data_IF_556485441825
#
_entry.id   IF_556485441825
#
_cell.length_a   1.000
_cell.length_b   1.000
_cell.length_c   1.000
_cell.angle_alpha   90.00
_cell.angle_beta   90.00
_cell.angle_gamma   90.00
#
_symmetry.space_group_name_H-M   'P 1'
#
loop_
_entity.id
_entity.type
_entity.pdbx_description
1 polymer ?
#
# COMPACT_ATOMS: atom_id res chain seq x y z
N UNK A 1 -13.18 -0.21 -6.68
CA UNK A 1 -12.17 0.78 -5.91
C UNK A 1 -10.60 0.41 -5.44
N UNK A 2 -11.04 -0.28 -3.85
CA UNK A 2 -10.31 -1.06 -3.09
C UNK A 2 -9.74 -2.27 -3.44
N UNK A 3 -10.03 -2.90 -4.84
CA UNK A 3 -9.97 -4.34 -5.50
C UNK A 3 -8.23 -3.72 -5.68
N UNK A 4 -7.95 -2.47 -6.18
CA UNK A 4 -6.61 -2.08 -6.98
C UNK A 4 -5.87 -2.24 -6.07
N UNK A 5 -6.02 -1.83 -4.80
CA UNK A 5 -4.95 -1.51 -4.09
C UNK A 5 -4.39 -2.96 -3.46
N UNK A 6 -5.62 -3.62 -3.37
CA UNK A 6 -5.44 -5.09 -2.90
C UNK A 6 -4.29 -6.18 -3.65
N UNK A 7 -4.89 -5.86 -5.00
CA UNK A 7 -4.04 -6.35 -5.76
C UNK A 7 -2.44 -6.13 -6.28
N UNK A 8 -2.33 -4.75 -5.73
CA UNK A 8 -1.11 -4.73 -5.48
C UNK A 8 -0.23 -4.92 -4.44
N UNK A 9 -0.67 -4.83 -2.80
CA UNK A 9 -0.32 -5.56 -1.91
C UNK A 9 -0.05 -7.11 -2.23
N UNK A 10 -1.33 -7.43 -2.77
CA UNK A 10 -0.53 -9.26 -3.06
C UNK A 10 0.30 -9.66 -4.21
N UNK A 11 0.63 -8.50 -4.99
CA UNK A 11 1.90 -8.91 -5.99
C UNK A 11 2.94 -8.15 -4.90
N UNK A 12 3.16 -7.27 -4.20
CA UNK A 12 4.20 -7.33 -3.37
C UNK A 12 4.66 -8.28 -2.47
N UNK A 13 3.54 -8.89 -1.74
CA UNK A 13 3.34 -10.44 -0.96
C UNK A 13 4.30 -11.17 -1.32
N UNK A 14 3.36 -11.81 -2.68
CA UNK A 14 4.12 -12.54 -3.82
C UNK A 14 5.77 -12.15 -3.92
N UNK A 15 5.80 -11.13 -4.11
CA UNK A 15 7.59 -11.00 -4.71
C UNK A 15 8.11 -10.87 -3.38
N UNK A 16 7.99 -10.52 -2.45
CA UNK A 16 8.23 -10.74 -0.99
C UNK A 16 8.67 -12.27 -0.54
N UNK A 17 8.01 -12.95 -1.22
CA UNK A 17 7.87 -14.63 -0.87
C UNK A 17 8.80 -15.05 -1.51
N UNK A 18 8.37 -14.85 -2.85
CA UNK A 18 9.47 -15.82 -4.18
C UNK A 18 10.79 -14.66 -3.78
N UNK A 19 11.38 -13.94 -3.18
CA UNK A 19 12.33 -13.61 -2.95
C UNK A 19 13.50 -14.39 -1.52
N UNK A 20 12.53 -14.66 -0.71
CA UNK A 20 12.77 -15.04 0.85
C UNK A 20 11.58 -16.71 0.82
N UNK A 21 12.79 -17.21 0.41
CA UNK A 21 12.80 -18.42 0.48
C UNK A 21 11.78 -19.39 1.74
N UNK A 22 12.60 -18.65 2.75
CA UNK A 22 12.38 -18.77 3.92
C UNK A 22 10.84 -18.54 4.28
N UNK A 23 10.48 -17.81 4.01
CA UNK A 23 9.32 -16.96 4.27
C UNK A 23 7.90 -16.88 3.74
N UNK A 24 8.39 -18.19 2.84
CA UNK A 24 7.29 -18.61 1.93
C UNK A 24 6.09 -19.09 2.18
N UNK A 25 6.39 -19.91 3.52
CA UNK A 25 5.09 -20.65 4.32
C UNK A 25 4.18 -19.53 5.05
N UNK A 26 4.36 -18.29 4.96
CA UNK A 26 4.01 -17.31 5.71
C UNK A 26 3.03 -16.59 4.36
N UNK A 27 3.69 -16.54 3.29
CA UNK A 27 2.47 -16.02 2.65
C UNK A 27 1.51 -16.27 1.71
N UNK A 28 0.95 -17.98 1.63
CA UNK A 28 -0.05 -18.57 1.53
C UNK A 28 -1.17 -17.69 2.32
N UNK A 29 -0.53 -18.27 3.77
CA UNK A 29 -1.39 -17.59 4.82
C UNK A 29 -2.03 -16.26 4.94
N UNK A 30 -0.73 -15.39 4.19
CA UNK A 30 -1.11 -14.04 4.32
C UNK A 30 -2.47 -13.47 2.92
N UNK A 31 -1.91 -14.38 2.04
CA UNK A 31 -2.62 -14.12 0.47
C UNK A 31 -4.08 -14.73 0.86
N UNK A 32 -4.77 -15.95 1.76
CA UNK A 32 -5.30 -16.47 1.91
C UNK A 32 -6.66 -15.28 2.61
N UNK A 33 -5.74 -14.78 3.85
CA UNK A 33 -6.44 -14.26 5.20
C UNK A 33 -7.08 -12.80 4.30
N UNK A 34 -6.59 -11.97 3.30
CA UNK A 34 -6.77 -11.32 2.25
C UNK A 34 -7.89 -11.36 1.26
N UNK A 35 -8.09 -12.65 1.02
CA UNK A 35 -9.11 -13.35 0.49
C UNK A 35 -9.90 -13.36 0.48
N UNK A 36 -10.05 -13.96 2.18
CA UNK A 36 -11.20 -14.21 2.96
C UNK A 36 -11.68 -12.77 3.09
N UNK A 37 -10.93 -12.20 3.43
CA UNK A 37 -11.22 -10.41 4.26
C UNK A 37 -12.32 -9.69 2.74
N UNK A 38 -11.77 -10.10 1.21
CA UNK A 38 -12.29 -9.53 0.50
C UNK A 38 -14.15 -10.02 0.17
N UNK A 39 -13.88 -11.24 -0.07
CA UNK A 39 -15.12 -12.37 -0.02
C UNK A 39 -16.08 -11.52 1.37
N UNK A 40 -15.87 -12.07 2.27
CA UNK A 40 -16.20 -10.93 3.69
C UNK A 40 -17.30 -9.34 3.24
N UNK A 41 -16.07 -8.70 2.67
CA UNK A 41 -16.37 -7.15 2.20
C UNK A 41 -17.42 -7.27 1.08
N UNK A 42 -17.20 -8.45 -0.35
CA UNK A 42 -18.28 -8.55 -1.19
C UNK A 42 -19.63 -9.10 -0.53
N UNK A 43 -19.28 -9.94 0.62
CA UNK A 43 -20.92 -10.23 0.84
C UNK A 43 -21.62 -9.59 2.21
N UNK A 44 -21.01 -8.09 2.46
CA UNK A 44 -21.14 -7.31 3.21
C UNK A 44 -23.30 -6.82 3.14
N UNK A 45 -23.46 -6.95 2.14
CA UNK A 45 -25.44 -6.64 2.21
C UNK A 45 -25.95 -7.69 2.58
N UNK A 46 -25.53 -9.27 2.95
CA UNK A 46 -25.96 -10.27 3.57
C UNK A 46 -26.01 -10.28 4.83
N UNK A 47 -24.39 -9.57 5.22
CA UNK A 47 -23.62 -9.69 6.90
C UNK A 47 -24.32 -8.52 7.92
N UNK A 48 -24.56 -7.36 7.03
CA UNK A 48 -24.26 -6.49 7.45
C UNK A 48 -25.57 -5.87 8.62
N UNK A 49 -25.07 -6.72 9.99
CA UNK A 49 -25.60 -6.76 10.65
C UNK A 49 -24.87 -5.16 11.83
N UNK A 50 -25.15 -4.72 12.78
CA UNK A 50 -24.55 -3.65 13.39
C UNK A 50 -23.59 -4.20 14.70
N UNK A 51 -23.54 -5.24 15.26
CA UNK A 51 -22.71 -6.19 15.72
C UNK A 51 -21.45 -6.41 14.84
N UNK A 52 -22.23 -6.92 13.81
CA UNK A 52 -20.39 -7.55 13.06
C UNK A 52 -19.70 -5.87 12.98
N UNK A 53 -20.37 -4.94 12.38
CA UNK A 53 -19.42 -3.93 12.71
C UNK A 53 -18.57 -3.50 13.63
N UNK A 54 -19.48 -3.29 14.73
CA UNK A 54 -18.92 -3.61 15.93
C UNK A 54 -17.81 -4.16 16.25
N UNK A 55 -17.59 -5.50 15.91
CA UNK A 55 -16.71 -6.45 15.62
C UNK A 55 -15.28 -6.35 15.42
N UNK A 56 -15.90 -5.98 13.87
CA UNK A 56 -14.81 -5.81 13.00
C UNK A 56 -13.83 -4.67 13.14
N UNK A 57 -14.34 -3.47 13.56
CA UNK A 57 -14.45 -1.97 14.28
C UNK A 57 -13.10 -2.23 15.29
N UNK A 58 -14.01 -3.46 16.74
CA UNK A 58 -12.79 -3.36 17.68
C UNK A 58 -11.66 -4.13 17.34
N UNK A 59 -11.83 -4.86 16.27
CA UNK A 59 -10.54 -6.43 16.26
C UNK A 59 -9.67 -5.24 14.94
N UNK A 60 -10.20 -4.46 14.28
CA UNK A 60 -9.28 -2.91 13.79
C UNK A 60 -8.83 -2.23 15.01
N UNK A 61 -9.25 -1.68 15.81
CA UNK A 61 -8.52 -0.61 16.52
C UNK A 61 -7.55 -1.49 17.51
N UNK A 62 -7.49 -2.68 17.63
CA UNK A 62 -6.58 -3.58 18.43
C UNK A 62 -5.16 -3.72 17.57
N UNK A 63 -5.60 -3.86 16.38
CA UNK A 63 -4.70 -4.46 15.21
C UNK A 63 -3.77 -3.29 15.15
N UNK A 64 -4.40 -1.72 14.85
CA UNK A 64 -3.70 -0.50 14.70
C UNK A 64 -2.69 -0.29 16.01
N UNK A 65 -3.81 -0.78 17.36
CA UNK A 65 -2.99 -0.13 18.52
C UNK A 65 -1.76 -1.44 18.55
N UNK A 66 -1.58 -2.20 18.20
CA UNK A 66 -0.89 -3.53 18.23
C UNK A 66 0.56 -3.34 17.60
N UNK A 67 0.13 -2.64 16.41
CA UNK A 67 1.28 -2.20 15.06
C UNK A 67 1.72 -0.88 15.57
N UNK A 68 0.65 0.03 16.15
CA UNK A 68 2.14 1.03 16.62
C UNK A 68 2.57 1.14 17.27
N UNK A 69 2.66 0.12 18.89
CA UNK A 69 3.66 -0.71 19.62
C UNK A 69 4.66 -1.26 19.15
N UNK A 70 4.56 -2.18 18.07
CA UNK A 70 5.10 -2.81 17.66
C UNK A 70 6.22 -1.99 16.84
N UNK A 71 5.57 -1.00 15.96
CA UNK A 71 6.70 -0.27 15.05
C UNK A 71 7.38 0.93 15.78
N UNK A 72 6.20 1.47 17.31
CA UNK A 72 7.58 2.20 18.39
C UNK A 72 8.65 1.24 18.93
N UNK A 73 7.98 0.05 19.24
CA UNK A 73 9.53 -0.84 19.90
C UNK A 73 10.01 -1.16 19.17
N UNK A 74 10.18 -1.38 17.39
CA UNK A 74 11.31 -1.97 16.94
C UNK A 74 12.22 -0.25 15.80
N UNK A 75 11.76 0.31 16.67
CA UNK A 75 12.28 2.15 16.37
C UNK A 75 11.68 2.48 14.60
N UNK A 76 10.36 1.91 13.90
CA UNK A 76 10.69 2.13 12.65
C UNK A 76 9.78 3.52 12.69
N UNK A 77 8.53 4.18 13.50
CA UNK A 77 8.06 4.93 13.75
C UNK A 77 8.60 5.95 13.62
N UNK A 78 9.88 6.79 13.32
CA UNK A 78 10.39 7.67 13.31
C UNK A 78 10.91 8.27 11.69
N UNK A 79 9.55 8.71 10.78
CA UNK A 79 9.79 9.09 9.79
C UNK A 79 10.99 9.89 9.05
N UNK A 80 11.92 10.30 10.02
CA UNK A 80 13.08 10.79 9.88
C UNK A 80 14.08 10.07 10.43
N UNK A 81 13.82 9.37 11.79
CA UNK A 81 14.82 8.42 12.02
C UNK A 81 15.87 7.02 10.63
N UNK A 82 14.86 7.13 10.20
CA UNK A 82 15.31 5.88 8.87
C UNK A 82 16.08 6.20 7.81
N UNK A 83 15.89 7.52 7.46
CA UNK A 83 16.18 8.06 6.21
C UNK A 83 17.75 9.25 7.34
N UNK A 84 17.60 9.51 8.33
CA UNK A 84 18.66 9.92 8.86
C UNK A 84 19.65 9.26 9.38
N UNK A 85 19.66 7.79 9.62
CA UNK A 85 20.10 6.85 9.64
C UNK A 85 21.04 6.14 8.45
N UNK A 86 20.50 6.28 7.56
CA UNK A 86 20.84 6.21 6.19
C UNK A 86 22.14 6.83 5.43
N UNK A 87 21.70 8.37 5.98
CA UNK A 87 22.69 9.42 5.88
C UNK A 87 23.75 9.87 6.54
N UNK A 88 23.59 9.51 7.67
CA UNK A 88 24.56 9.23 8.92
C UNK A 88 25.65 8.19 8.73
N UNK A 89 25.24 7.28 8.56
CA UNK A 89 25.86 5.52 7.98
C UNK A 89 26.42 6.03 6.80
N UNK A 90 26.77 6.57 6.14
CA UNK A 90 26.76 6.71 4.40
C UNK A 90 26.50 5.17 3.66
N UNK A 91 25.10 4.96 3.98
CA UNK A 91 24.66 3.73 3.24
C UNK A 91 23.94 4.15 2.04
N UNK A 92 24.41 2.89 1.36
CA UNK A 92 24.21 3.36 -0.42
C UNK A 92 23.09 2.42 -0.57
N UNK A 93 22.15 2.68 -0.29
CA UNK A 93 20.90 2.54 -1.16
C UNK A 93 20.60 1.86 -3.07
N UNK A 94 20.20 0.65 -2.71
CA UNK A 94 20.03 -0.74 -4.34
C UNK A 94 19.53 0.90 -5.56
N UNK A 95 20.38 0.63 -6.04
CA UNK A 95 19.88 1.60 -7.66
C UNK A 95 18.39 0.97 -7.66
N UNK A 96 17.83 0.26 -7.62
CA UNK A 96 16.71 -0.34 -7.99
C UNK A 96 15.84 0.42 -7.26
N UNK A 97 15.81 0.47 -5.78
CA UNK A 97 15.34 1.18 -4.62
C UNK A 97 15.02 2.83 -4.81
N UNK A 98 15.96 3.30 -5.61
CA UNK A 98 15.86 4.87 -5.26
C UNK A 98 15.04 5.16 -7.49
N UNK A 99 15.48 4.35 -8.30
CA UNK A 99 14.21 4.22 -8.76
C UNK A 99 13.04 4.00 -8.49
N UNK A 100 12.51 2.82 -8.09
CA UNK A 100 11.14 2.87 -7.70
C UNK A 100 10.65 3.70 -6.84
N UNK A 101 12.04 4.69 -5.75
CA UNK A 101 11.69 5.46 -5.04
C UNK A 101 10.79 6.99 -6.26
N UNK A 102 12.03 7.23 -6.90
CA UNK A 102 11.36 8.13 -7.61
C UNK A 102 10.15 8.24 -8.44
N UNK A 103 10.09 6.89 -9.21
CA UNK A 103 8.43 6.38 -9.67
C UNK A 103 7.64 6.70 -8.99
N UNK A 104 7.69 6.08 -7.77
CA UNK A 104 6.45 6.05 -6.55
C UNK A 104 6.30 7.94 -6.64
N UNK A 105 7.09 8.73 -6.30
CA UNK A 105 7.01 10.08 -5.82
C UNK A 105 6.12 10.82 -7.03
N UNK A 106 6.66 10.06 -8.09
CA UNK A 106 5.85 10.81 -9.65
C UNK A 106 4.80 10.34 -9.90
N UNK A 107 4.67 8.87 -9.24
CA UNK A 107 3.04 8.65 -10.00
C UNK A 107 1.80 9.49 -8.34
N UNK A 108 2.66 9.62 -7.35
CA UNK A 108 1.87 10.59 -6.35
C UNK A 108 1.43 11.42 -6.30
N UNK A 109 2.44 12.64 -7.51
CA UNK A 109 1.87 13.49 -7.77
C UNK A 109 0.87 13.42 -8.76
N UNK A 110 0.95 12.89 -9.72
CA UNK A 110 0.05 12.62 -10.75
C UNK A 110 -1.79 12.29 -10.35
N UNK A 111 -1.73 11.23 -8.87
CA UNK A 111 -2.62 10.71 -8.35
C UNK A 111 -3.40 12.05 -7.90
N UNK A 112 -2.76 12.93 -6.81
CA UNK A 112 -2.83 14.06 -6.32
C UNK A 112 -3.32 15.18 -7.05
N UNK A 113 -3.19 15.05 -8.28
CA UNK A 113 -3.50 16.10 -9.45
C UNK A 113 -4.81 15.56 -9.81
N UNK A 114 -5.20 14.34 -9.95
CA UNK A 114 -6.33 13.74 -10.06
C UNK A 114 -7.46 13.77 -9.01
N UNK A 115 -6.71 13.37 -7.85
CA UNK A 115 -7.67 13.24 -6.73
C UNK A 115 -8.55 15.16 -6.37
N UNK A 116 -7.58 16.56 -6.86
CA UNK A 116 -7.75 17.42 -6.71
C UNK A 116 -9.18 18.02 -7.91
N UNK A 117 -9.15 17.19 -8.57
CA UNK A 117 -9.99 17.04 -9.95
C UNK A 117 -11.46 16.14 -9.48
N UNK A 118 -11.52 15.67 -8.83
CA UNK A 118 -12.63 14.88 -8.39
C UNK A 118 -13.96 15.48 -8.34
N UNK A 119 -14.93 15.22 -9.79
CA UNK A 119 -15.72 15.55 -9.36
C UNK A 119 -17.39 14.33 -8.89
N UNK A 120 -16.87 13.72 -8.59
CA UNK A 120 -17.82 12.44 -7.75
C UNK A 120 -18.39 13.07 -6.69
N UNK A 121 -19.94 13.45 -6.72
CA UNK A 121 -20.62 13.81 -5.20
C UNK A 121 -21.88 12.41 -5.52
N UNK A 122 -21.23 11.74 -4.16
CA UNK A 122 -21.85 10.97 -3.65
C UNK A 122 -23.14 10.36 -2.78
N UNK A 123 -23.44 11.85 -2.84
CA UNK A 123 -25.05 12.30 -2.03
C UNK A 123 -25.85 12.79 -3.30
N UNK A 124 -25.62 12.49 -4.64
CA UNK A 124 -26.63 12.59 -5.09
C UNK A 124 -26.85 10.93 -5.72
N UNK A 125 -28.26 11.01 -6.28
CA UNK A 125 -28.84 9.64 -6.78
C UNK A 125 -28.45 9.22 -8.13
N UNK A 126 -28.23 8.13 -7.82
CA UNK A 126 -27.70 7.55 -9.18
C UNK A 126 -28.06 7.99 -10.36
N UNK A 127 -29.32 8.26 -10.57
CA UNK A 127 -30.08 9.20 -12.44
C UNK A 127 -29.35 10.29 -11.92
N UNK A 128 -29.33 11.06 -10.75
CA UNK A 128 -28.78 12.36 -11.17
C UNK A 128 -26.86 12.21 -11.46
N UNK A 129 -26.46 11.20 -11.39
CA UNK A 129 -24.69 11.23 -11.16
C UNK A 129 -24.69 11.23 -12.17
N UNK A 130 -26.00 10.27 -13.17
CA UNK A 130 -25.57 9.90 -14.73
C UNK A 130 -25.64 11.49 -15.95
N UNK A 131 -26.09 12.55 -15.17
CA UNK A 131 -26.27 13.62 -15.86
C UNK A 131 -25.26 14.61 -15.89
N UNK A 132 -24.51 13.86 -14.74
CA UNK A 132 -23.31 14.96 -14.63
C UNK A 132 -21.91 14.14 -15.50
N UNK A 133 -22.24 13.01 -15.91
CA UNK A 133 -20.91 11.89 -16.35
C UNK A 133 -20.25 12.52 -17.57
N UNK A 134 -19.26 13.00 -17.41
CA UNK A 134 -18.40 13.38 -18.62
C UNK A 134 -18.36 12.00 -19.28
N UNK A 135 -17.77 12.32 -20.50
CA UNK A 135 -16.86 11.12 -21.21
C UNK A 135 -15.63 10.72 -20.70
N UNK A 136 -15.39 9.55 -20.69
CA UNK A 136 -14.22 8.49 -20.02
C UNK A 136 -13.10 9.38 -21.03
N UNK A 137 -12.44 9.62 -20.41
CA UNK A 137 -11.14 10.59 -21.07
C UNK A 137 -9.90 9.92 -20.97
N UNK A 138 -9.30 8.62 -20.42
CA UNK A 138 -8.42 7.74 -20.89
C UNK A 138 -9.31 6.52 -21.68
N UNK A 139 -8.33 6.13 -22.81
CA UNK A 139 -9.23 4.94 -23.78
C UNK A 139 -10.37 4.72 -23.70
N UNK A 140 -11.03 5.63 -23.59
CA UNK A 140 -12.51 6.10 -23.32
C UNK A 140 -13.24 5.02 -22.70
N UNK A 141 -12.33 4.52 -21.54
CA UNK A 141 -12.78 3.23 -20.77
C UNK A 141 -12.63 3.91 -19.00
N UNK A 142 -11.72 4.83 -18.72
CA UNK A 142 -11.14 5.35 -17.38
C UNK A 142 -11.92 6.72 -17.34
N UNK A 143 -12.40 7.22 -16.29
CA UNK A 143 -12.85 8.18 -15.76
C UNK A 143 -11.62 8.73 -15.09
N UNK A 144 -11.06 10.03 -14.48
CA UNK A 144 -10.35 11.14 -13.56
C UNK A 144 -9.94 10.81 -12.76
N UNK A 145 -11.49 9.61 -11.64
CA UNK A 145 -11.63 8.60 -10.06
C UNK A 145 -10.55 7.52 -10.57
N UNK A 146 -10.70 7.01 -11.54
CA UNK A 146 -10.59 5.63 -11.58
C UNK A 146 -8.41 5.79 -11.98
N UNK A 147 -8.12 6.91 -12.75
CA UNK A 147 -7.20 7.34 -13.07
C UNK A 147 -6.18 7.33 -11.65
N UNK A 148 -6.92 8.21 -10.88
CA UNK A 148 -6.59 8.51 -9.37
C UNK A 148 -6.33 7.40 -8.62
N UNK A 149 -7.07 6.22 -8.66
CA UNK A 149 -6.83 4.90 -7.69
C UNK A 149 -5.74 3.90 -8.31
N UNK A 150 -5.89 4.50 -10.10
CA UNK A 150 -4.65 3.36 -10.82
C UNK A 150 -3.31 4.12 -10.43
N UNK A 151 -3.04 4.99 -10.63
CA UNK A 151 -1.65 5.96 -10.05
C UNK A 151 -1.21 5.54 -8.90
N UNK A 152 -2.65 6.08 -7.94
CA UNK A 152 -2.30 5.72 -6.44
C UNK A 152 -1.91 4.63 -6.15
N UNK A 153 -2.12 3.32 -6.62
CA UNK A 153 -2.27 1.85 -6.46
C UNK A 153 -0.77 1.65 -6.94
N UNK A 154 -0.63 2.36 -8.01
CA UNK A 154 0.80 1.69 -8.64
C UNK A 154 1.65 2.62 -7.45
N UNK A 155 2.12 4.16 -7.29
CA UNK A 155 2.74 4.56 -6.71
C UNK A 155 2.61 3.62 -4.94
N UNK A 156 1.92 3.22 -4.57
CA UNK A 156 2.50 2.48 -3.41
C UNK A 156 3.10 1.35 -3.31
N UNK A 157 2.34 0.28 -4.79
CA UNK A 157 3.45 -0.95 -4.95
C UNK A 157 4.52 -0.29 -5.05
N UNK A 158 5.28 0.60 -6.42
CA UNK A 158 7.00 1.10 -6.40
C UNK A 158 7.37 1.85 -4.60
N UNK A 159 6.72 2.35 -3.95
CA UNK A 159 6.85 2.58 -2.79
C UNK A 159 7.39 1.76 -1.53
N UNK A 160 6.84 0.43 -1.87
CA UNK A 160 6.65 -0.90 -0.83
C UNK A 160 7.96 -1.88 -1.60
N UNK A 161 7.74 -1.97 -3.03
CA UNK A 161 9.57 -2.20 -3.67
C UNK A 161 10.86 -1.57 -3.60
N UNK A 162 10.60 0.00 -3.31
CA UNK A 162 11.62 0.51 -2.61
C UNK A 162 11.83 0.37 -1.30
N UNK A 163 11.12 0.63 -0.48
CA UNK A 163 11.02 -0.18 1.04
C UNK A 163 12.21 -1.64 1.11
N UNK A 164 11.58 -2.73 0.45
CA UNK A 164 11.85 -3.70 0.36
C UNK A 164 13.03 -3.99 -0.02
N UNK A 165 13.77 -3.67 -0.80
CA UNK A 165 14.70 -3.53 -2.01
C UNK A 165 16.23 -2.34 -1.49
N UNK A 166 15.62 -1.64 -0.31
CA UNK A 166 16.51 -0.51 0.18
C UNK A 166 17.68 -0.58 0.62
N UNK A 167 17.91 -1.69 1.30
CA UNK A 167 18.59 -2.38 2.00
C UNK A 167 19.61 -4.03 1.83
N UNK A 168 19.37 -3.92 0.27
CA UNK A 168 19.67 -5.08 -0.47
C UNK A 168 21.38 -4.87 -0.34
N UNK A 169 22.10 -4.02 -0.62
CA UNK A 169 23.68 -3.42 -0.16
C UNK A 169 24.36 -4.23 1.18
N UNK A 170 23.41 -4.32 1.79
CA UNK A 170 23.30 -4.90 3.49
C UNK A 170 23.39 -5.87 3.31
N UNK A 171 22.98 -6.80 2.56
CA UNK A 171 22.38 -8.35 2.58
C UNK A 171 24.10 -9.01 2.30
N UNK A 172 24.96 -8.25 1.63
CA UNK A 172 26.34 -9.22 1.08
C UNK A 172 27.55 -8.39 1.88
N UNK A 173 27.08 -7.71 3.02
CA UNK A 173 28.18 -7.25 3.93
C UNK A 173 28.18 -8.06 5.50
N UNK A 174 29.66 -8.23 5.95
CA UNK A 174 29.60 -9.35 7.36
C UNK A 174 28.95 -8.13 8.42
N UNK A 175 28.48 -8.73 8.73
CA UNK A 175 27.87 -8.10 10.17
C UNK A 175 28.99 -7.37 11.09
N UNK A 176 29.75 -7.49 11.36
CA UNK A 176 31.01 -6.77 11.44
C UNK A 176 31.44 -5.03 10.83
N UNK A 177 31.25 -5.07 9.75
CA UNK A 177 31.68 -4.33 8.90
C UNK A 177 30.31 -3.39 9.12
N UNK A 178 28.87 -3.68 9.55
CA UNK A 178 27.91 -2.56 9.56
C UNK A 178 27.74 -1.75 10.59
N UNK A 179 27.80 -0.12 10.44
CA UNK A 179 28.10 0.30 11.74
C UNK A 179 27.14 0.48 12.42
N UNK A 180 27.16 0.29 13.74
CA UNK A 180 26.24 0.36 14.77
C UNK A 180 26.61 1.34 15.49
N UNK A 181 25.12 2.21 15.97
CA UNK A 181 25.39 3.22 17.31
C UNK A 181 25.44 2.28 18.25
#
# INVERSE_FOLDING_TARGET
MMFMYVMMVVAVVTIWGLRHGDVTHHVYPTVITVGLALLVAEARMWLSREWFWGLLSTVYVILLFSNAVLMSTYGIWSFFKFPSQKLSFEEKGTMLAWVCLAFSILLWIIALVFFFQRRSDSERSPADSRNENSPCDFLHVFDEHDIWHITSSFALFFFFVALLTMDDDLCQKSSQEIKVT
#
